data_IF_465331958198
#
_entry.id   IF_465331958198
#
_cell.length_a   1.000
_cell.length_b   1.000
_cell.length_c   1.000
_cell.angle_alpha   90.00
_cell.angle_beta   90.00
_cell.angle_gamma   90.00
#
_symmetry.space_group_name_H-M   'P 1'
#
loop_
_entity.id
_entity.type
_entity.pdbx_description
1 polymer ?
#
# COMPACT_ATOMS: atom_id res chain seq x y z
N UNK A 1 14.09 -25.19 16.55
CA UNK A 1 12.33 -24.84 17.14
C UNK A 1 12.02 -24.86 15.73
N UNK A 2 10.60 -25.19 15.65
CA UNK A 2 10.26 -25.19 14.37
C UNK A 2 9.63 -24.23 13.66
N UNK A 3 10.69 -23.62 12.46
CA UNK A 3 10.18 -22.48 12.15
C UNK A 3 8.85 -22.46 11.20
N UNK A 4 8.04 -22.19 11.55
CA UNK A 4 7.23 -22.37 11.15
C UNK A 4 6.15 -20.98 10.51
N UNK A 5 6.83 -20.87 9.13
CA UNK A 5 6.02 -19.85 8.31
C UNK A 5 5.18 -20.20 7.61
N UNK A 6 3.91 -19.40 7.74
CA UNK A 6 2.62 -19.32 6.45
C UNK A 6 3.23 -18.41 5.65
N UNK A 7 3.25 -19.24 4.22
CA UNK A 7 3.60 -18.50 2.99
C UNK A 7 2.16 -18.09 2.62
N UNK A 8 1.65 -16.79 2.87
CA UNK A 8 0.46 -16.04 1.35
C UNK A 8 0.72 -15.81 0.18
N UNK A 9 0.83 -16.32 -1.04
CA UNK A 9 0.81 -15.97 -2.20
C UNK A 9 -0.12 -15.76 -2.96
N UNK A 10 0.08 -14.44 -3.34
CA UNK A 10 -1.81 -13.88 -4.23
C UNK A 10 -1.23 -13.44 -5.67
N UNK A 11 -2.08 -13.32 -6.38
CA UNK A 11 -1.68 -13.16 -8.20
C UNK A 11 -2.50 -12.30 -8.38
N UNK A 12 -1.94 -11.24 -9.30
CA UNK A 12 -2.75 -10.07 -9.56
C UNK A 12 -4.00 -10.33 -11.30
N UNK A 13 -5.22 -10.42 -10.24
CA UNK A 13 -6.42 -10.56 -11.18
C UNK A 13 -6.39 -9.36 -12.03
N UNK A 14 -7.05 -9.64 -13.33
CA UNK A 14 -7.04 -8.71 -14.72
C UNK A 14 -8.54 -8.56 -14.25
N UNK A 15 -9.05 -7.50 -14.76
CA UNK A 15 -10.54 -7.07 -14.67
C UNK A 15 -11.39 -7.64 -15.90
N UNK A 16 -12.32 -8.47 -15.82
CA UNK A 16 -12.76 -9.12 -16.80
C UNK A 16 -13.77 -7.64 -17.35
N UNK A 17 -13.63 -7.70 -18.89
CA UNK A 17 -13.83 -6.68 -19.71
C UNK A 17 -15.50 -6.82 -19.54
N UNK A 18 -16.45 -6.23 -19.23
CA UNK A 18 -17.96 -6.12 -18.62
C UNK A 18 -18.35 -4.84 -19.55
N UNK A 19 -18.84 -4.65 -20.41
CA UNK A 19 -19.09 -3.60 -21.38
C UNK A 19 -20.23 -2.54 -20.46
N UNK A 20 -20.15 -1.75 -19.69
CA UNK A 20 -21.36 -0.62 -18.88
C UNK A 20 -21.59 0.23 -20.61
N UNK A 21 -23.21 0.06 -20.76
CA UNK A 21 -23.67 0.82 -21.44
C UNK A 21 -24.08 2.58 -20.60
N UNK A 22 -23.47 3.68 -20.94
CA UNK A 22 -23.52 4.66 -20.31
C UNK A 22 -25.38 5.06 -20.85
N UNK A 23 -26.03 5.31 -19.63
CA UNK A 23 -27.65 6.29 -19.16
C UNK A 23 -27.26 7.62 -18.56
N UNK A 24 -27.64 8.73 -19.66
CA UNK A 24 -27.18 10.15 -19.21
C UNK A 24 -29.01 10.20 -18.78
N UNK A 25 -28.99 10.74 -18.19
CA UNK A 25 -30.33 11.68 -17.35
C UNK A 25 -29.80 13.04 -16.29
N UNK A 26 -29.87 14.07 -16.36
CA UNK A 26 -30.71 15.32 -16.40
C UNK A 26 -31.10 15.56 -14.75
N UNK A 27 -30.86 16.72 -14.64
CA UNK A 27 -31.15 17.59 -12.99
C UNK A 27 -32.33 17.99 -13.03
N UNK A 28 -33.22 18.12 -11.77
CA UNK A 28 -34.03 18.73 -11.08
C UNK A 28 -33.56 19.07 -9.93
N UNK A 29 -33.60 19.90 -9.30
CA UNK A 29 -33.30 21.05 -7.96
C UNK A 29 -35.09 20.82 -7.53
N UNK A 30 -35.35 20.92 -6.09
CA UNK A 30 -34.97 21.83 -4.99
C UNK A 30 -36.00 21.03 -4.15
N UNK A 31 -35.24 20.72 -2.57
CA UNK A 31 -35.90 21.18 -1.66
C UNK A 31 -35.53 20.50 -0.45
N UNK A 32 -35.32 21.52 0.92
CA UNK A 32 -35.75 21.44 1.88
C UNK A 32 -35.21 20.02 2.98
N UNK A 33 -34.44 19.89 4.00
CA UNK A 33 -34.18 19.82 5.46
C UNK A 33 -33.15 19.77 6.15
N UNK A 34 -32.47 20.46 6.91
CA UNK A 34 -31.42 20.42 7.75
C UNK A 34 -31.17 19.21 8.33
N UNK A 35 -30.06 18.36 8.60
CA UNK A 35 -29.54 17.78 9.65
C UNK A 35 -28.19 17.02 9.45
N UNK A 36 -27.48 17.64 10.51
CA UNK A 36 -25.90 17.77 10.66
C UNK A 36 -25.38 16.54 10.13
N UNK A 37 -24.88 16.47 9.14
CA UNK A 37 -23.71 15.38 8.32
C UNK A 37 -22.26 16.03 8.23
N UNK A 38 -21.04 15.16 8.89
CA UNK A 38 -20.04 15.62 9.51
C UNK A 38 -18.75 15.52 7.78
N UNK A 39 -19.06 16.82 7.08
CA UNK A 39 -18.25 16.72 6.23
C UNK A 39 -17.08 16.43 6.00
N UNK A 40 -17.10 15.09 5.11
CA UNK A 40 -15.81 14.67 4.52
C UNK A 40 -15.96 14.76 3.33
N UNK A 41 -15.44 16.06 2.85
CA UNK A 41 -15.72 16.11 1.86
C UNK A 41 -15.38 17.06 0.88
N UNK A 42 -13.97 17.61 1.79
CA UNK A 42 -13.65 18.54 0.22
C UNK A 42 -11.78 18.26 0.85
N UNK A 43 -11.19 17.34 -0.02
CA UNK A 43 -9.69 17.16 0.27
C UNK A 43 -9.28 16.31 -1.28
N UNK A 44 -10.09 17.33 -2.48
CA UNK A 44 -9.94 16.47 -3.74
C UNK A 44 -9.68 17.90 -4.32
N UNK A 45 -8.53 18.11 -4.74
CA UNK A 45 -7.82 19.13 -5.79
C UNK A 45 -6.18 19.43 -5.43
N UNK A 46 -5.73 18.08 -5.57
CA UNK A 46 -3.93 18.66 -5.48
C UNK A 46 -3.79 17.31 -6.62
N UNK A 47 -4.13 18.19 -8.07
CA UNK A 47 -3.35 17.39 -9.41
C UNK A 47 -2.35 16.57 -8.88
N UNK A 48 -2.05 15.16 -8.75
CA UNK A 48 -1.24 14.62 -8.06
C UNK A 48 0.12 14.13 -8.88
N UNK A 49 -0.51 14.87 -10.59
CA UNK A 49 0.33 14.23 -11.66
C UNK A 49 1.97 15.62 -11.74
N UNK A 50 1.77 16.43 -10.68
CA UNK A 50 2.89 17.67 -10.29
C UNK A 50 4.32 16.86 -9.61
N UNK A 51 4.19 16.04 -8.82
CA UNK A 51 5.29 15.72 -8.56
C UNK A 51 6.07 14.79 -9.27
N UNK A 52 7.45 15.45 -9.35
CA UNK A 52 8.38 14.47 -10.73
C UNK A 52 9.07 13.52 -9.87
N UNK A 53 8.43 12.18 -9.77
CA UNK A 53 8.11 11.20 -8.83
C UNK A 53 9.96 11.03 -9.13
N UNK A 54 10.97 11.12 -8.09
CA UNK A 54 12.29 10.77 -7.34
C UNK A 54 12.53 9.02 -8.07
N UNK A 55 12.79 9.10 -9.14
CA UNK A 55 12.56 7.46 -9.34
C UNK A 55 14.08 7.16 -9.08
N UNK A 56 13.91 6.38 -7.75
CA UNK A 56 15.13 5.82 -7.10
C UNK A 56 16.05 4.67 -7.90
N UNK A 57 17.40 4.60 -8.11
CA UNK A 57 17.94 3.94 -8.65
C UNK A 57 17.90 2.20 -7.80
N UNK A 58 17.75 1.70 -9.17
CA UNK A 58 17.61 0.42 -8.92
C UNK A 58 18.82 -0.22 -8.64
N UNK A 59 18.99 -1.36 -7.28
CA UNK A 59 20.26 -1.68 -6.89
C UNK A 59 20.52 -3.22 -7.37
N UNK A 60 21.57 -3.50 -6.93
CA UNK A 60 21.94 -5.11 -6.86
C UNK A 60 22.55 -5.57 -5.73
N UNK A 61 21.48 -5.75 -4.63
CA UNK A 61 21.91 -5.47 -3.37
C UNK A 61 23.15 -6.20 -2.55
N UNK A 62 24.09 -5.63 -1.68
CA UNK A 62 24.97 -6.06 -1.25
C UNK A 62 24.79 -7.15 -0.29
N UNK A 63 25.56 -7.69 0.21
CA UNK A 63 25.87 -8.37 1.78
C UNK A 63 25.37 -7.47 3.10
N UNK A 64 25.69 -6.24 3.02
CA UNK A 64 24.64 -5.13 3.71
C UNK A 64 23.12 -4.86 3.41
N UNK A 65 22.63 -4.98 2.46
CA UNK A 65 21.66 -4.67 2.09
C UNK A 65 20.61 -6.01 2.52
N UNK A 66 21.30 -6.75 2.38
CA UNK A 66 20.72 -8.42 3.01
C UNK A 66 20.60 -8.30 4.64
N UNK A 67 21.22 -7.79 4.80
CA UNK A 67 21.42 -7.80 6.94
C UNK A 67 19.97 -6.22 6.91
N UNK A 68 20.50 -5.93 6.04
CA UNK A 68 19.71 -4.15 6.84
C UNK A 68 17.96 -4.30 5.96
N UNK A 69 18.08 -4.95 5.16
CA UNK A 69 16.63 -5.13 4.63
C UNK A 69 16.96 -4.24 3.28
N UNK A 70 16.17 -4.45 2.06
CA UNK A 70 15.89 -3.34 0.91
C UNK A 70 14.30 -3.93 0.32
N UNK A 71 13.98 -2.75 -0.23
CA UNK A 71 12.62 -3.09 -1.05
C UNK A 71 12.64 -3.64 -2.25
N UNK A 72 11.68 -5.08 -2.36
CA UNK A 72 11.42 -5.50 -3.80
C UNK A 72 10.50 -5.09 -4.44
N UNK A 73 9.52 -4.30 -3.89
CA UNK A 73 8.63 -3.70 -5.05
C UNK A 73 8.96 -2.13 -4.56
N UNK A 74 8.89 -1.10 -5.42
CA UNK A 74 8.58 0.26 -5.46
C UNK A 74 7.32 0.65 -5.14
N UNK A 75 6.92 0.79 -4.42
CA UNK A 75 5.64 1.52 -4.18
C UNK A 75 5.02 3.21 -4.25
N UNK A 76 6.34 3.75 -5.12
CA UNK A 76 6.28 4.86 -5.70
C UNK A 76 6.03 5.21 -6.76
N UNK A 77 5.95 4.03 -7.82
CA UNK A 77 5.69 3.97 -9.18
C UNK A 77 4.59 3.17 -9.38
N UNK A 78 3.65 3.48 -10.27
CA UNK A 78 2.70 2.03 -10.87
C UNK A 78 3.35 1.71 -11.74
N UNK A 79 3.57 0.36 -12.08
CA UNK A 79 3.48 -0.76 -13.14
C UNK A 79 1.96 -0.99 -14.47
N UNK A 80 1.07 -0.64 -13.24
CA UNK A 80 -0.37 -1.22 -14.01
C UNK A 80 -1.39 -1.26 -13.12
N UNK A 81 -2.37 -1.21 -13.33
CA UNK A 81 -3.76 -1.44 -12.51
C UNK A 81 -4.30 -2.93 -12.20
N UNK A 82 -4.97 -3.43 -10.88
CA UNK A 82 -5.68 -4.70 -10.41
C UNK A 82 -6.39 -4.57 -9.63
N UNK A 83 -6.08 -5.28 -8.97
CA UNK A 83 -7.28 -5.50 -7.37
C UNK A 83 -8.47 -6.13 -8.00
N UNK A 84 -9.59 -6.04 -6.94
CA UNK A 84 -11.16 -6.58 -7.36
C UNK A 84 -11.91 -5.65 -8.26
N UNK A 85 -11.65 -4.44 -8.13
CA UNK A 85 -12.35 -3.07 -8.68
C UNK A 85 -11.12 -2.53 -9.92
N UNK A 86 -10.16 -3.49 -10.33
CA UNK A 86 -9.17 -3.32 -11.20
C UNK A 86 -8.59 -1.37 -10.91
N UNK A 87 -9.00 -0.82 -10.35
CA UNK A 87 -8.60 0.16 -9.72
C UNK A 87 -7.23 0.55 -9.37
N UNK A 88 -6.75 -0.80 -8.40
CA UNK A 88 -5.78 -0.34 -6.94
C UNK A 88 -4.32 -0.72 -8.00
N UNK A 89 -3.39 0.51 -8.13
CA UNK A 89 -2.21 0.73 -8.51
C UNK A 89 -1.26 -0.76 -7.92
N UNK A 90 -0.76 -1.42 -9.02
CA UNK A 90 0.10 -2.55 -8.81
C UNK A 90 1.74 -1.47 -9.19
N UNK A 91 2.47 -2.05 -7.83
CA UNK A 91 4.31 -1.08 -7.75
C UNK A 91 4.68 -2.01 -8.90
N UNK A 92 5.86 -1.53 -9.13
CA UNK A 92 6.62 -2.36 -9.82
C UNK A 92 7.57 -3.24 -9.27
N UNK A 93 8.26 -4.29 -9.67
CA UNK A 93 9.10 -5.04 -9.24
C UNK A 93 10.60 -4.93 -9.69
N UNK A 94 11.12 -3.82 -8.90
CA UNK A 94 12.01 -2.82 -8.02
C UNK A 94 12.85 -3.53 -7.07
N UNK A 95 14.56 -3.33 -6.77
CA UNK A 95 15.10 -3.19 -5.90
C UNK A 95 15.43 -2.15 -5.48
N UNK A 96 14.75 -1.75 -4.11
CA UNK A 96 16.06 -0.32 -4.14
C UNK A 96 15.78 -0.20 -2.73
N UNK A 97 16.95 0.61 -2.08
CA UNK A 97 17.03 1.44 -0.87
C UNK A 97 15.87 2.12 -0.37
N UNK A 98 15.10 1.91 0.90
CA UNK A 98 14.25 2.05 1.87
C UNK A 98 14.66 4.16 1.47
N UNK A 99 13.88 4.79 1.27
CA UNK A 99 14.15 6.10 1.02
C UNK A 99 13.32 6.87 2.79
N UNK A 100 14.12 8.16 2.78
CA UNK A 100 13.12 8.77 4.00
C UNK A 100 12.22 9.71 3.31
N UNK A 101 10.73 9.83 4.04
CA UNK A 101 9.90 10.49 3.64
C UNK A 101 10.18 12.30 4.64
N UNK A 102 10.25 13.05 3.65
CA UNK A 102 10.94 14.10 4.17
C UNK A 102 9.71 15.99 4.52
N UNK A 103 9.03 15.50 4.18
CA UNK A 103 7.91 16.83 4.01
C UNK A 103 7.33 16.19 5.20
N UNK A 104 6.34 17.32 6.59
CA UNK A 104 5.64 17.28 7.18
C UNK A 104 4.25 16.13 6.96
N UNK A 105 3.55 16.89 5.77
CA UNK A 105 2.40 16.46 5.13
C UNK A 105 2.43 14.85 4.83
N UNK A 106 3.93 14.40 4.14
CA UNK A 106 4.47 12.74 4.18
C UNK A 106 4.54 12.01 5.63
N UNK A 107 4.91 12.89 6.82
CA UNK A 107 4.89 12.20 7.99
C UNK A 107 3.77 12.34 8.65
N UNK A 108 3.01 13.40 8.37
CA UNK A 108 1.76 12.86 8.92
C UNK A 108 1.15 11.79 8.34
N UNK A 109 0.96 11.68 6.78
CA UNK A 109 0.36 10.54 6.05
C UNK A 109 0.76 8.93 7.25
N UNK A 110 1.98 9.16 7.45
CA UNK A 110 2.52 7.56 8.23
C UNK A 110 1.94 7.70 9.51
N UNK A 111 1.59 8.73 10.04
CA UNK A 111 1.50 8.50 11.69
C UNK A 111 -0.07 8.27 11.58
N UNK A 112 -1.16 8.42 10.53
CA UNK A 112 -2.64 8.36 10.42
C UNK A 112 -2.67 6.77 9.66
N UNK A 113 -1.56 6.55 8.98
CA UNK A 113 -1.80 5.41 8.08
C UNK A 113 -1.11 4.02 8.88
N UNK A 114 0.10 4.20 9.28
CA UNK A 114 1.44 3.15 9.80
C UNK A 114 2.05 3.67 11.17
N UNK A 115 1.70 4.19 11.87
CA UNK A 115 1.77 5.15 13.05
C UNK A 115 3.17 4.53 13.52
N UNK A 116 3.60 3.17 13.54
CA UNK A 116 4.19 1.43 14.24
C UNK A 116 5.50 2.27 13.29
N UNK A 117 5.37 3.08 12.39
CA UNK A 117 6.96 2.76 11.56
C UNK A 117 8.12 3.91 12.59
N UNK A 118 7.53 4.96 13.29
CA UNK A 118 7.79 5.54 14.32
C UNK A 118 8.27 4.57 15.38
N UNK A 119 7.51 3.76 15.55
CA UNK A 119 8.26 2.76 16.94
C UNK A 119 10.15 2.93 16.82
N UNK A 120 10.60 3.21 17.62
CA UNK A 120 12.24 3.07 18.21
C UNK A 120 12.78 3.87 17.60
N UNK A 121 12.31 4.92 17.01
CA UNK A 121 12.59 5.93 16.07
C UNK A 121 12.89 7.28 17.40
N UNK A 122 14.36 8.46 17.42
CA UNK A 122 14.15 9.57 18.10
C UNK A 122 12.99 10.58 17.56
N UNK A 123 12.70 11.26 18.26
CA UNK A 123 11.69 12.46 17.86
C UNK A 123 11.97 13.56 16.42
N UNK A 124 12.87 13.23 16.48
CA UNK A 124 13.69 14.18 15.02
C UNK A 124 13.87 13.62 14.12
N UNK A 125 13.68 12.14 14.12
CA UNK A 125 13.52 11.19 12.85
C UNK A 125 12.66 10.58 11.88
N UNK A 126 13.03 10.29 10.70
CA UNK A 126 11.89 10.15 9.99
C UNK A 126 12.31 8.63 9.35
N UNK A 127 11.39 7.91 9.46
CA UNK A 127 11.01 6.38 9.12
C UNK A 127 11.48 6.39 7.69
N UNK A 128 12.24 5.56 7.55
CA UNK A 128 12.83 4.70 5.71
C UNK A 128 11.67 4.13 5.16
N UNK A 129 11.25 4.33 3.99
CA UNK A 129 10.11 3.20 3.74
C UNK A 129 10.11 2.70 2.16
N UNK A 130 9.87 1.75 1.63
CA UNK A 130 9.55 1.53 0.54
C UNK A 130 8.52 2.08 -0.66
N UNK A 131 7.65 2.78 0.06
CA UNK A 131 6.70 3.80 0.06
C UNK A 131 7.04 5.25 0.08
N UNK A 132 6.24 6.19 -0.92
CA UNK A 132 5.75 6.95 -0.68
C UNK A 132 4.08 7.73 -0.37
N UNK A 133 3.78 8.85 -0.33
CA UNK A 133 2.77 9.60 -0.22
C UNK A 133 1.85 9.14 -1.34
N UNK A 134 2.32 8.21 -2.59
CA UNK A 134 1.23 8.03 -3.37
C UNK A 134 0.76 6.07 -2.55
N UNK A 135 2.00 5.48 -2.74
CA UNK A 135 1.61 3.99 -2.20
C UNK A 135 1.23 4.41 -0.88
N UNK A 136 1.23 5.20 0.59
CA UNK A 136 0.40 5.25 1.51
C UNK A 136 -1.03 5.67 1.05
N UNK A 137 -1.34 6.88 0.55
CA UNK A 137 -3.02 7.02 -0.37
C UNK A 137 -3.77 6.09 -0.37
N UNK A 138 -2.79 5.01 -1.41
CA UNK A 138 -3.44 3.70 -1.74
C UNK A 138 -3.92 3.04 -0.75
N UNK A 139 -2.89 2.24 -0.28
CA UNK A 139 -3.23 1.95 1.19
C UNK A 139 -4.26 2.14 2.42
N UNK A 140 -4.62 3.65 2.47
CA UNK A 140 -5.72 4.51 3.08
C UNK A 140 -6.98 3.77 2.70
N UNK A 141 -6.96 4.07 1.26
CA UNK A 141 -8.28 3.65 0.36
C UNK A 141 -8.45 2.37 0.71
N UNK A 142 -7.18 1.41 0.54
CA UNK A 142 -7.48 -0.01 0.43
C UNK A 142 -8.03 -0.61 2.00
N UNK A 143 -7.64 0.36 3.03
CA UNK A 143 -8.03 0.08 4.39
C UNK A 143 -9.86 0.36 4.39
N UNK A 144 -10.23 1.21 3.34
CA UNK A 144 -12.02 1.47 3.38
C UNK A 144 -12.98 0.13 3.58
N UNK A 145 -12.68 -0.60 2.83
CA UNK A 145 -13.62 -2.04 2.37
C UNK A 145 -13.41 -2.94 4.24
N UNK A 146 -12.37 -3.02 4.35
CA UNK A 146 -12.02 -4.12 5.78
C UNK A 146 -12.63 -3.11 6.71
N UNK A 147 -12.59 -1.39 6.91
CA UNK A 147 -13.60 -0.68 7.90
C UNK A 147 -14.86 -0.49 7.73
N UNK A 148 -15.25 -0.58 6.47
CA UNK A 148 -16.93 -0.69 6.09
C UNK A 148 -17.56 -2.10 6.74
N UNK A 149 -16.65 -3.11 6.90
CA UNK A 149 -16.75 -4.28 7.10
C UNK A 149 -17.22 -4.64 8.61
N UNK A 150 -16.59 -3.67 9.19
CA UNK A 150 -16.33 -3.84 10.94
C UNK A 150 -14.99 -4.03 11.20
N UNK A 151 -14.29 -3.89 11.13
CA UNK A 151 -13.06 -4.37 11.38
C UNK A 151 -13.06 -2.97 12.75
N UNK A 152 -13.02 -1.67 12.27
CA UNK A 152 -13.09 -0.52 13.10
C UNK A 152 -13.28 -0.05 14.16
N UNK A 153 -14.85 -1.53 14.60
CA UNK A 153 -15.23 -1.41 15.82
C UNK A 153 -14.61 -2.42 16.76
N UNK A 154 -13.47 -2.56 16.55
CA UNK A 154 -12.15 -3.24 17.18
C UNK A 154 -11.12 -2.55 17.13
N UNK A 155 -10.58 -1.42 17.75
CA UNK A 155 -9.31 -0.98 17.98
C UNK A 155 -7.75 -1.78 17.23
N UNK A 156 -8.04 -2.83 18.23
CA UNK A 156 -6.70 -3.81 18.31
C UNK A 156 -6.76 -4.60 16.77
N UNK A 157 -7.93 -5.19 16.57
CA UNK A 157 -8.08 -5.68 15.56
C UNK A 157 -7.40 -5.38 14.30
N UNK A 158 -8.29 -4.18 13.97
CA UNK A 158 -7.29 -3.22 12.62
C UNK A 158 -6.46 -2.89 12.67
N UNK A 159 -5.68 -2.58 14.43
CA UNK A 159 -4.19 -2.23 14.54
C UNK A 159 -3.77 -3.23 13.69
N UNK A 160 -4.09 -4.71 14.43
CA UNK A 160 -2.97 -5.59 13.67
C UNK A 160 -3.28 -6.08 12.10
N UNK A 161 -4.25 -5.68 11.96
CA UNK A 161 -4.36 -5.82 10.22
C UNK A 161 -3.98 -5.29 9.27
N UNK A 162 -4.18 -3.85 9.77
CA UNK A 162 -3.17 -3.12 9.20
C UNK A 162 -1.95 -2.81 8.93
N UNK A 163 -1.67 -3.39 10.39
CA UNK A 163 -0.25 -2.98 10.43
C UNK A 163 1.15 -4.87 9.62
N UNK A 164 0.26 -5.34 8.89
CA UNK A 164 0.68 -6.23 8.27
C UNK A 164 0.78 -6.16 6.57
N UNK A 165 -0.39 -5.15 6.43
CA UNK A 165 -0.63 -4.48 4.96
C UNK A 165 0.63 -3.32 5.08
N UNK A 166 0.43 -2.54 5.79
CA UNK A 166 1.82 -1.53 6.22
C UNK A 166 3.04 -2.28 5.94
N UNK A 167 3.60 -3.52 6.32
CA UNK A 167 4.66 -4.08 6.49
C UNK A 167 4.88 -4.74 4.71
N UNK A 168 3.71 -5.28 4.39
CA UNK A 168 3.83 -5.89 3.25
C UNK A 168 3.94 -4.61 2.00
N UNK A 169 3.41 -3.09 2.16
CA UNK A 169 3.51 -2.30 1.27
C UNK A 169 5.02 -1.40 1.40
N UNK A 170 5.07 -0.91 2.71
CA UNK A 170 5.75 -0.14 3.18
C UNK A 170 7.15 -0.41 3.99
N UNK A 171 7.46 -1.66 4.32
CA UNK A 171 8.31 -1.41 5.13
C UNK A 171 9.84 -1.60 4.66
N UNK A 172 10.83 -1.20 5.12
CA UNK A 172 12.08 -0.51 4.92
C UNK A 172 12.65 -1.94 4.76
N UNK A 173 12.51 -3.67 4.86
CA UNK A 173 12.77 -4.26 5.25
C UNK A 173 12.07 -5.55 4.35
N UNK A 174 11.37 -5.42 3.45
CA UNK A 174 10.72 -5.85 3.13
C UNK A 174 11.30 -7.61 2.11
N UNK A 175 12.31 -7.05 1.73
CA UNK A 175 13.27 -8.54 1.24
C UNK A 175 13.28 -9.83 2.13
N UNK A 176 13.43 -9.37 3.77
CA UNK A 176 13.06 -10.27 4.64
C UNK A 176 12.50 -11.21 4.63
N UNK A 177 10.67 -10.99 3.71
CA UNK A 177 9.89 -11.84 4.33
C UNK A 177 8.66 -11.46 2.92
N UNK A 178 8.77 -10.36 2.12
CA UNK A 178 8.28 -10.89 0.64
C UNK A 178 9.57 -11.05 -0.70
N UNK A 179 8.57 -11.55 -1.46
CA UNK A 179 8.93 -12.58 -2.87
C UNK A 179 8.46 -12.17 -3.39
N UNK A 180 9.15 -11.99 -4.53
CA UNK A 180 7.87 -11.71 -6.38
C UNK A 180 8.87 -12.81 -6.87
N UNK A 181 7.38 -13.42 -7.00
CA UNK A 181 7.54 -14.94 -7.80
C UNK A 181 7.60 -14.91 -9.02
N UNK A 182 6.59 -13.86 -9.64
CA UNK A 182 6.65 -13.85 -11.39
C UNK A 182 6.36 -12.45 -11.90
N UNK A 183 6.99 -11.66 -12.84
CA UNK A 183 6.90 -10.67 -13.72
C UNK A 183 6.36 -10.70 -14.38
N UNK A 184 5.81 -9.49 -15.39
CA UNK A 184 5.47 -9.18 -16.54
C UNK A 184 6.16 -7.72 -17.29
N UNK A 185 6.37 -7.62 -18.52
CA UNK A 185 7.29 -6.77 -18.86
C UNK A 185 6.42 -5.54 -19.05
N UNK A 186 6.26 -4.17 -18.98
CA UNK A 186 5.11 -3.29 -19.50
C UNK A 186 6.02 -1.74 -19.44
N UNK A 187 5.70 -1.17 -20.15
CA UNK A 187 5.71 0.18 -20.87
C UNK A 187 5.58 1.22 -19.74
N UNK A 188 6.52 1.79 -18.95
CA UNK A 188 5.88 3.52 -18.22
C UNK A 188 6.28 4.46 -18.77
N UNK A 189 5.60 5.44 -19.50
CA UNK A 189 6.20 6.27 -20.34
C UNK A 189 7.34 6.14 -21.49
N UNK A 190 8.55 6.07 -21.34
CA UNK A 190 9.78 6.00 -22.05
C UNK A 190 10.55 4.69 -21.74
N UNK A 191 10.36 4.14 -20.44
CA UNK A 191 10.97 3.38 -19.73
C UNK A 191 10.47 1.59 -19.80
N UNK A 192 10.99 0.49 -20.01
CA UNK A 192 10.42 -0.92 -19.79
C UNK A 192 10.56 -0.81 -18.43
N UNK A 193 9.80 -1.17 -17.79
CA UNK A 193 9.46 -1.74 -16.12
C UNK A 193 8.90 -3.19 -16.39
N UNK A 194 9.09 -4.35 -14.93
CA UNK A 194 8.71 -5.30 -14.80
C UNK A 194 7.13 -5.35 -13.72
N UNK A 195 5.97 -5.75 -14.22
CA UNK A 195 5.08 -5.38 -13.47
C UNK A 195 5.16 -6.11 -12.63
N UNK A 196 4.48 -6.69 -11.36
CA UNK A 196 4.38 -7.97 -10.42
C UNK A 196 3.12 -8.24 -10.92
N UNK A 197 3.07 -9.87 -11.04
CA UNK A 197 2.04 -10.56 -11.50
C UNK A 197 1.56 -11.74 -10.18
N UNK A 198 2.51 -12.14 -9.72
CA UNK A 198 2.97 -13.03 -7.96
C UNK A 198 3.62 -12.86 -6.97
N UNK A 199 3.14 -12.64 -5.98
CA UNK A 199 4.10 -12.39 -4.87
C UNK A 199 3.63 -13.18 -3.62
N UNK A 200 4.89 -13.66 -3.23
CA UNK A 200 4.86 -14.71 -1.55
C UNK A 200 5.29 -13.43 -0.59
N UNK A 201 4.08 -13.32 0.58
CA UNK A 201 4.11 -12.69 1.68
C UNK A 201 4.47 -13.84 2.69
N UNK A 202 5.68 -14.07 3.68
CA UNK A 202 6.17 -14.99 4.72
C UNK A 202 5.79 -14.28 6.34
N UNK A 203 5.08 -15.02 6.88
CA UNK A 203 4.42 -14.79 7.80
C UNK A 203 5.10 -15.36 9.53
N UNK A 204 5.23 -15.16 10.14
CA UNK A 204 5.25 -16.31 11.68
C UNK A 204 4.30 -16.43 11.98
N UNK A 205 4.12 -17.89 12.16
CA UNK A 205 2.94 -18.50 12.13
C UNK A 205 2.21 -18.40 13.69
N UNK A 206 2.79 -18.01 14.54
CA UNK A 206 2.44 -17.56 15.91
C UNK A 206 1.46 -15.92 15.65
N UNK A 207 2.70 -14.97 14.89
CA UNK A 207 2.04 -13.93 14.34
C UNK A 207 1.04 -14.07 13.71
N UNK A 208 0.60 -14.66 12.92
CA UNK A 208 -0.54 -15.37 11.80
C UNK A 208 -1.72 -15.88 12.59
N UNK A 209 -1.35 -16.51 13.70
CA UNK A 209 -2.96 -16.75 14.61
C UNK A 209 -3.05 -15.74 15.42
N UNK A 210 -2.37 -15.50 15.95
CA UNK A 210 -2.28 -13.95 17.21
C UNK A 210 -3.19 -13.08 15.99
N UNK A 211 -2.86 -12.92 14.86
CA UNK A 211 -3.69 -11.94 14.16
C UNK A 211 -4.73 -12.53 13.74
N UNK A 212 -5.60 -13.82 13.45
CA UNK A 212 -6.79 -14.71 13.31
C UNK A 212 -7.34 -14.03 14.42
N UNK A 213 -6.85 -14.54 15.66
CA UNK A 213 -7.65 -14.86 16.92
C UNK A 213 -8.09 -13.21 17.44
N UNK A 214 -7.48 -12.40 16.70
CA UNK A 214 -7.40 -11.22 17.01
C UNK A 214 -8.92 -10.21 16.02
N UNK A 215 -9.51 -11.07 15.09
CA UNK A 215 -10.27 -10.88 14.42
C UNK A 215 -11.53 -11.34 14.69
N UNK A 216 -11.81 -12.11 15.54
CA UNK A 216 -12.84 -12.84 15.80
C UNK A 216 -13.26 -13.24 17.61
#
# INVERSE_FOLDING_TARGET
>A
MIDTTIALRTTTVEPTNSTSESLTNEEEDEDGDEDDEDDYSNYDNTNFDDYEDIILDEIEPTEKDFQEGFCVSDNRMSCGKGGFTGELSIPCARQTRPARLQTETELNLVREICPEFFNGLSPNESPKLCCNIKGLNELRISFNMPKQIGLNRCPSCFYNFRRVFCNFACSPEQSKFVRIDKTEPVQVGNASFEKIKEITYFLDTKFAHGLYDSLF
#
